data_IF_737122047623
#
_entry.id   IF_737122047623
#
_cell.length_a   1.000
_cell.length_b   1.000
_cell.length_c   1.000
_cell.angle_alpha   90.00
_cell.angle_beta   90.00
_cell.angle_gamma   90.00
#
_symmetry.space_group_name_H-M   'P 1'
#
loop_
_entity.id
_entity.type
_entity.pdbx_description
1 polymer ?
#
# COMPACT_ATOMS: atom_id res chain seq x y z
N UNK A 1 55.84 54.50 62.40
CA UNK A 1 54.65 54.96 62.09
C UNK A 1 54.60 55.52 60.42
N UNK A 2 54.62 54.14 59.37
CA UNK A 2 53.99 53.69 59.24
C UNK A 2 52.13 54.07 59.29
N UNK A 3 51.44 54.26 57.96
CA UNK A 3 50.26 52.91 57.82
C UNK A 3 50.50 54.17 56.25
N UNK A 4 49.61 53.24 55.48
CA UNK A 4 49.83 53.51 53.73
C UNK A 4 49.16 53.85 52.89
N UNK A 5 49.40 54.56 51.74
CA UNK A 5 48.55 54.64 50.59
C UNK A 5 46.99 53.50 50.16
N UNK A 6 46.34 53.27 50.20
CA UNK A 6 45.11 52.32 49.58
C UNK A 6 44.76 53.18 47.98
N UNK A 7 45.39 52.71 46.77
CA UNK A 7 45.07 52.31 45.67
C UNK A 7 43.88 51.87 44.99
N UNK A 8 42.30 52.18 45.09
CA UNK A 8 41.49 51.06 44.97
C UNK A 8 41.05 51.60 43.00
N UNK A 9 42.02 50.01 42.52
CA UNK A 9 41.79 49.49 41.03
C UNK A 9 40.57 48.80 40.78
N UNK A 10 39.61 49.43 40.30
CA UNK A 10 38.34 49.26 40.02
C UNK A 10 38.54 48.12 38.41
N UNK A 11 38.53 46.77 38.74
CA UNK A 11 38.67 45.83 37.60
C UNK A 11 36.86 45.91 37.37
N UNK A 12 36.57 46.73 35.93
CA UNK A 12 35.43 45.82 35.54
C UNK A 12 35.30 45.00 34.84
N UNK A 13 34.75 43.65 35.80
CA UNK A 13 34.92 42.73 34.84
C UNK A 13 33.44 42.64 33.59
N UNK A 14 34.28 42.17 32.96
CA UNK A 14 33.33 42.41 31.54
C UNK A 14 32.72 40.95 31.91
N UNK A 15 31.13 40.55 32.02
CA UNK A 15 30.26 39.45 31.58
C UNK A 15 30.06 39.72 30.43
N UNK A 16 30.74 38.76 29.68
CA UNK A 16 30.39 38.13 28.49
C UNK A 16 29.37 37.57 28.40
N UNK A 17 28.20 37.86 28.27
CA UNK A 17 26.54 36.85 28.01
C UNK A 17 26.86 35.98 26.59
N UNK A 18 27.42 35.01 26.78
CA UNK A 18 27.50 33.83 25.76
C UNK A 18 26.15 33.82 25.69
N UNK A 19 25.60 34.23 24.68
CA UNK A 19 24.15 33.82 24.13
C UNK A 19 24.19 32.19 23.89
N UNK A 20 23.52 31.43 24.46
CA UNK A 20 23.76 29.84 24.37
C UNK A 20 22.85 30.30 22.71
N UNK A 21 23.62 29.23 21.62
CA UNK A 21 22.57 29.63 20.57
C UNK A 21 21.97 28.25 20.06
N UNK A 22 20.56 28.01 20.57
CA UNK A 22 20.03 26.89 20.52
C UNK A 22 20.44 26.38 18.90
N UNK A 23 20.96 25.04 19.25
CA UNK A 23 20.82 24.60 17.36
C UNK A 23 19.87 25.10 16.62
N UNK A 24 20.13 25.73 15.09
CA UNK A 24 19.34 25.81 14.41
C UNK A 24 19.00 24.49 13.26
N UNK A 25 19.39 23.15 13.40
CA UNK A 25 19.19 22.00 12.68
C UNK A 25 18.97 20.75 13.90
N UNK A 26 18.49 20.10 13.88
CA UNK A 26 18.49 19.13 14.67
C UNK A 26 18.42 17.44 13.60
N UNK A 27 18.72 15.96 13.79
CA UNK A 27 19.25 15.28 13.55
C UNK A 27 17.84 14.74 13.34
N UNK A 28 16.89 14.60 12.10
CA UNK A 28 15.13 14.50 11.70
C UNK A 28 15.07 12.86 11.95
N UNK A 29 16.05 11.96 11.30
CA UNK A 29 15.82 10.72 10.85
C UNK A 29 17.76 10.07 10.82
N UNK A 30 17.83 8.46 11.59
CA UNK A 30 19.19 8.22 11.17
C UNK A 30 19.09 6.69 11.32
N UNK A 31 19.56 6.39 10.27
CA UNK A 31 19.99 4.90 10.36
C UNK A 31 20.70 4.22 11.19
N UNK A 32 20.57 2.94 11.96
CA UNK A 32 21.71 2.62 12.75
C UNK A 32 22.47 1.55 12.02
N UNK A 33 21.57 0.90 10.96
CA UNK A 33 22.68 0.63 10.34
C UNK A 33 21.93 -0.24 8.64
N UNK A 34 23.02 -0.73 7.97
CA UNK A 34 22.90 -1.15 6.33
C UNK A 34 21.44 -2.15 6.70
N UNK A 35 20.47 -2.58 6.07
CA UNK A 35 19.92 -3.72 5.83
C UNK A 35 20.86 -5.12 5.26
N UNK A 36 20.33 -6.06 5.33
CA UNK A 36 21.43 -7.24 4.75
C UNK A 36 21.61 -7.37 3.29
N UNK A 37 22.35 -7.40 2.42
CA UNK A 37 22.67 -7.57 1.43
C UNK A 37 22.82 -5.54 0.58
N UNK A 38 22.50 -5.02 1.09
CA UNK A 38 22.81 -3.35 0.86
C UNK A 38 24.53 -2.82 1.23
N UNK A 39 25.20 -2.57 0.11
CA UNK A 39 26.24 -2.42 0.30
C UNK A 39 26.43 -0.92 -0.19
N UNK A 40 27.48 0.21 0.74
CA UNK A 40 27.86 1.47 -0.20
C UNK A 40 28.63 1.12 -0.95
N UNK A 41 28.64 1.91 -1.96
CA UNK A 41 28.90 1.39 -3.32
C UNK A 41 29.69 3.08 -3.78
N UNK A 42 29.14 4.06 -4.06
CA UNK A 42 30.00 5.32 -4.37
C UNK A 42 28.63 6.53 -3.87
N UNK A 43 30.10 7.71 -3.81
CA UNK A 43 28.85 8.90 -3.88
C UNK A 43 28.44 9.31 -4.81
N UNK A 44 27.60 9.95 -4.56
CA UNK A 44 26.33 10.03 -5.91
C UNK A 44 27.24 11.60 -6.47
N UNK A 45 27.02 11.10 -8.26
CA UNK A 45 27.56 12.50 -8.81
C UNK A 45 26.70 13.76 -8.78
N UNK A 46 27.90 14.78 -8.95
CA UNK A 46 27.24 16.21 -8.54
C UNK A 46 26.40 16.52 -9.38
N UNK A 47 26.57 15.98 -11.07
CA UNK A 47 25.67 16.70 -12.12
C UNK A 47 24.12 15.69 -11.66
N UNK A 48 23.87 14.58 -10.69
CA UNK A 48 22.58 13.98 -10.67
C UNK A 48 21.63 15.22 -10.24
N UNK A 49 20.45 14.66 -10.55
CA UNK A 49 19.01 15.31 -9.81
C UNK A 49 18.30 14.23 -9.13
N UNK A 50 18.13 14.56 -7.75
CA UNK A 50 17.01 14.16 -6.68
C UNK A 50 15.57 14.76 -6.41
N UNK A 51 14.66 13.94 -6.98
CA UNK A 51 13.13 14.21 -6.73
C UNK A 51 13.16 13.81 -4.95
N UNK A 52 12.96 14.72 -3.99
CA UNK A 52 12.66 14.85 -2.74
C UNK A 52 10.84 15.49 -2.89
N UNK A 53 10.81 14.54 -1.93
CA UNK A 53 9.09 14.32 -1.21
C UNK A 53 9.37 15.06 0.18
N UNK A 54 8.66 15.51 0.77
CA UNK A 54 8.38 15.84 2.07
C UNK A 54 7.05 15.11 2.52
N UNK A 55 7.18 14.67 2.93
CA UNK A 55 5.59 14.24 3.88
C UNK A 55 5.17 15.04 4.81
N UNK A 56 4.51 15.78 4.77
CA UNK A 56 4.01 16.72 5.74
C UNK A 56 3.09 16.13 6.67
N UNK A 57 3.35 16.45 7.93
CA UNK A 57 2.70 15.90 9.09
C UNK A 57 1.36 16.08 9.24
N UNK A 58 0.47 14.91 9.15
CA UNK A 58 -0.47 14.57 8.55
C UNK A 58 -1.78 15.42 10.03
N UNK A 59 -2.65 15.75 10.04
CA UNK A 59 -3.53 16.46 10.98
C UNK A 59 -4.35 14.90 11.80
N UNK A 60 -4.80 15.35 13.28
CA UNK A 60 -5.09 14.49 13.72
C UNK A 60 -4.74 12.78 13.81
N UNK A 61 -3.61 12.28 13.32
CA UNK A 61 -3.57 11.06 12.81
C UNK A 61 -3.57 10.06 14.79
N UNK A 62 -3.05 10.79 15.28
CA UNK A 62 -3.33 10.24 16.51
C UNK A 62 -4.94 9.33 17.09
N UNK A 63 -5.73 9.94 16.12
CA UNK A 63 -7.22 10.32 16.42
C UNK A 63 -7.93 9.10 15.49
N UNK A 64 -6.96 8.53 14.94
CA UNK A 64 -7.66 7.66 13.59
C UNK A 64 -8.65 6.51 14.32
N UNK A 65 -7.53 5.85 15.42
CA UNK A 65 -8.43 4.73 16.05
C UNK A 65 -10.01 5.23 16.17
N UNK A 66 -9.91 6.69 17.68
CA UNK A 66 -10.98 7.03 17.71
C UNK A 66 -12.30 7.12 16.31
N UNK A 67 -11.61 7.41 15.55
CA UNK A 67 -13.07 7.78 14.28
C UNK A 67 -13.21 6.28 14.02
N UNK A 68 -12.30 5.73 13.18
CA UNK A 68 -12.61 4.48 13.45
C UNK A 68 -13.75 3.76 13.35
N UNK A 69 -13.61 3.86 15.11
CA UNK A 69 -14.30 3.48 16.44
C UNK A 69 -15.74 4.03 16.48
N UNK A 70 -15.23 5.43 15.84
CA UNK A 70 -16.88 6.05 15.83
C UNK A 70 -17.92 5.39 14.74
N UNK A 71 -16.96 4.99 13.80
CA UNK A 71 -18.23 4.86 12.28
C UNK A 71 -18.31 3.56 12.58
N UNK A 72 -17.62 2.99 13.32
CA UNK A 72 -17.80 0.96 12.81
C UNK A 72 -18.40 0.61 14.21
N UNK A 73 -17.78 1.09 15.45
CA UNK A 73 -18.83 0.12 16.69
C UNK A 73 -20.17 0.50 16.73
N UNK A 74 -20.90 -0.56 16.87
CA UNK A 74 -22.06 -0.70 16.80
C UNK A 74 -23.28 0.02 17.91
N UNK A 75 -22.23 0.78 19.12
CA UNK A 75 -22.93 1.80 20.01
C UNK A 75 -22.90 3.14 19.56
N UNK A 76 -22.20 3.70 18.99
CA UNK A 76 -21.97 4.36 18.37
C UNK A 76 -23.15 5.13 17.66
N UNK A 77 -23.08 6.11 18.36
CA UNK A 77 -24.49 7.42 16.89
C UNK A 77 -24.11 7.46 15.99
N UNK A 78 -22.56 7.56 15.37
CA UNK A 78 -22.16 7.51 14.08
C UNK A 78 -22.09 5.75 13.79
N UNK A 79 -22.42 4.69 14.08
CA UNK A 79 -22.38 3.29 13.61
C UNK A 79 -22.82 3.66 12.12
N UNK A 80 -22.14 2.95 11.52
CA UNK A 80 -22.71 3.26 9.66
C UNK A 80 -22.08 4.15 8.75
N UNK A 81 -21.75 5.41 9.28
CA UNK A 81 -21.80 6.35 8.96
C UNK A 81 -20.26 6.95 8.29
N UNK A 82 -19.55 5.46 7.84
CA UNK A 82 -18.33 5.72 7.31
C UNK A 82 -18.23 6.85 6.23
N UNK A 83 -16.76 7.58 6.40
CA UNK A 83 -16.36 8.89 5.60
C UNK A 83 -16.19 8.41 4.32
N UNK A 84 -16.93 9.48 3.46
CA UNK A 84 -16.20 9.82 1.98
C UNK A 84 -14.57 9.81 2.02
N UNK A 85 -13.90 9.41 0.58
CA UNK A 85 -12.51 9.45 0.02
C UNK A 85 -12.21 11.05 0.38
N UNK A 86 -13.26 11.87 0.16
CA UNK A 86 -12.89 13.19 0.61
C UNK A 86 -12.76 13.36 1.91
N UNK A 87 -13.52 13.09 2.76
CA UNK A 87 -13.99 13.31 4.14
C UNK A 87 -12.88 12.93 4.46
N UNK A 88 -12.05 11.58 4.27
CA UNK A 88 -10.80 11.15 5.15
C UNK A 88 -9.53 12.00 4.58
N UNK A 89 -9.64 12.33 3.05
CA UNK A 89 -8.59 13.38 2.85
C UNK A 89 -8.99 14.55 3.39
N UNK A 90 -9.47 15.36 3.69
CA UNK A 90 -9.63 17.10 4.83
C UNK A 90 -9.77 16.56 5.98
N UNK A 91 -10.19 15.66 6.69
CA UNK A 91 -9.79 15.49 8.14
C UNK A 91 -8.70 14.89 8.41
N UNK A 92 -7.66 14.23 7.92
CA UNK A 92 -6.42 13.95 7.59
C UNK A 92 -5.23 14.74 7.22
N UNK A 93 -5.74 15.80 6.00
CA UNK A 93 -4.93 16.89 5.31
C UNK A 93 -3.93 17.70 6.63
N UNK A 94 -2.45 17.45 6.14
CA UNK A 94 -1.86 18.38 7.12
C UNK A 94 -2.00 20.42 7.24
N UNK A 95 -2.16 20.80 8.14
CA UNK A 95 -2.11 21.68 8.43
C UNK A 95 -1.81 22.88 7.66
N UNK A 96 -2.47 24.01 7.07
CA UNK A 96 -1.72 25.05 6.31
C UNK A 96 -1.15 26.23 7.28
N UNK A 97 -0.48 26.03 7.97
CA UNK A 97 0.76 26.55 9.13
C UNK A 97 1.99 25.49 8.56
N UNK A 98 1.67 24.29 8.66
CA UNK A 98 2.84 22.90 8.08
C UNK A 98 2.91 23.13 6.67
N UNK A 99 1.78 23.53 5.62
CA UNK A 99 2.36 23.47 4.15
C UNK A 99 3.37 24.80 4.47
N UNK A 100 2.64 25.99 4.71
CA UNK A 100 3.02 27.55 4.86
C UNK A 100 4.79 27.05 4.93
N UNK A 101 4.72 26.54 6.45
CA UNK A 101 6.84 26.48 6.78
C UNK A 101 7.31 25.96 5.99
N UNK A 102 6.89 24.69 5.69
CA UNK A 102 8.04 23.58 4.66
C UNK A 102 7.88 24.45 3.30
N UNK A 103 6.81 25.30 3.15
CA UNK A 103 6.79 25.81 1.75
C UNK A 103 7.94 27.41 1.56
N UNK A 104 8.12 27.86 2.56
CA UNK A 104 8.20 29.45 2.64
C UNK A 104 10.19 29.07 3.10
N UNK A 105 10.44 27.51 3.78
CA UNK A 105 11.67 27.24 4.51
C UNK A 105 12.15 26.97 2.68
N UNK A 106 11.86 25.79 1.75
CA UNK A 106 12.12 25.63 0.60
C UNK A 106 12.49 26.83 -0.17
N UNK A 107 11.40 27.66 -0.09
CA UNK A 107 12.04 28.95 -1.05
C UNK A 107 13.27 29.75 -0.94
N UNK A 108 13.15 29.76 0.74
CA UNK A 108 14.07 30.88 1.50
C UNK A 108 15.56 29.86 1.42
N UNK A 109 15.47 28.43 1.40
CA UNK A 109 16.73 27.45 1.05
C UNK A 109 16.81 27.89 -0.46
N UNK A 110 16.34 28.66 -1.64
CA UNK A 110 16.28 28.91 -3.12
C UNK A 110 15.90 28.01 -4.09
N UNK A 111 14.88 27.25 -3.58
CA UNK A 111 13.95 26.35 -4.25
C UNK A 111 13.27 27.52 -5.01
N UNK A 112 13.11 27.35 -6.70
CA UNK A 112 12.25 27.62 -7.41
C UNK A 112 10.74 27.82 -6.86
N UNK A 113 9.90 28.84 -6.45
CA UNK A 113 8.15 28.49 -6.90
C UNK A 113 7.57 27.20 -7.55
N UNK A 114 7.97 27.52 -8.71
CA UNK A 114 7.59 26.32 -10.06
C UNK A 114 8.17 25.44 -9.67
N UNK A 115 9.27 24.81 -8.81
CA UNK A 115 9.94 23.86 -9.09
C UNK A 115 9.20 23.17 -7.37
N UNK A 116 8.40 23.62 -6.68
CA UNK A 116 7.96 23.47 -5.76
C UNK A 116 6.51 22.69 -5.88
N UNK A 117 5.91 21.76 -5.60
CA UNK A 117 4.54 20.96 -6.15
C UNK A 117 3.80 20.42 -5.21
N UNK A 118 2.74 20.63 -4.86
CA UNK A 118 2.02 19.44 -3.70
C UNK A 118 0.97 18.58 -4.42
N UNK A 119 0.97 17.33 -3.99
CA UNK A 119 0.75 16.32 -4.37
C UNK A 119 -1.18 16.23 -4.30
N UNK A 120 -1.54 15.67 -5.15
CA UNK A 120 -2.90 15.24 -5.63
C UNK A 120 -3.63 15.61 -3.99
N UNK A 121 -3.31 14.40 -2.95
CA UNK A 121 -3.83 14.28 -1.51
C UNK A 121 -2.97 15.38 -0.61
N UNK A 122 -2.54 16.19 -1.46
CA UNK A 122 -1.97 17.75 0.01
C UNK A 122 -1.51 16.70 1.01
N UNK A 123 -1.06 15.69 1.03
CA UNK A 123 0.23 15.40 2.14
C UNK A 123 1.62 15.37 1.71
N UNK A 124 1.79 15.74 0.44
CA UNK A 124 3.09 16.26 0.10
C UNK A 124 3.79 17.26 -0.45
N UNK A 125 5.01 17.83 -0.25
CA UNK A 125 5.68 18.79 -1.21
C UNK A 125 6.64 17.81 -2.17
N UNK A 126 6.61 18.13 -3.08
CA UNK A 126 7.76 17.59 -3.82
C UNK A 126 8.46 18.87 -5.20
N UNK A 127 9.72 18.38 -4.77
CA UNK A 127 11.04 19.20 -5.19
C UNK A 127 11.81 18.33 -6.09
N UNK A 128 12.17 18.67 -7.32
CA UNK A 128 13.51 18.23 -7.83
C UNK A 128 14.38 19.17 -8.01
N UNK A 129 15.95 18.73 -7.31
CA UNK A 129 16.68 19.34 -7.33
C UNK A 129 18.01 18.81 -7.54
N UNK A 130 19.06 19.74 -7.80
CA UNK A 130 20.66 18.88 -7.60
C UNK A 130 21.39 18.36 -6.51
N UNK A 131 22.08 17.15 -6.75
CA UNK A 131 22.74 16.53 -5.29
C UNK A 131 23.12 17.70 -4.28
N UNK A 132 23.86 18.45 -5.00
CA UNK A 132 25.04 19.60 -3.90
C UNK A 132 23.45 20.41 -3.19
N UNK A 133 22.49 20.75 -3.52
CA UNK A 133 21.15 21.36 -3.22
C UNK A 133 20.52 20.52 -2.32
N UNK A 134 20.48 19.28 -2.87
CA UNK A 134 19.65 18.41 -1.84
C UNK A 134 20.49 18.05 -0.76
N UNK A 135 21.91 17.85 -0.47
CA UNK A 135 22.68 17.61 0.50
C UNK A 135 22.88 19.08 1.76
N UNK A 136 22.65 20.21 1.04
CA UNK A 136 22.60 21.60 1.72
C UNK A 136 21.66 21.62 2.31
N UNK A 137 20.17 21.00 1.64
CA UNK A 137 18.76 21.50 1.98
C UNK A 137 18.80 20.27 3.45
N UNK A 138 19.37 19.32 3.15
CA UNK A 138 19.03 17.99 4.83
C UNK A 138 20.23 17.78 5.20
N UNK A 139 21.13 18.55 4.87
CA UNK A 139 22.34 18.37 5.97
C UNK A 139 23.04 17.08 6.03
N UNK A 140 22.98 16.41 4.66
CA UNK A 140 23.43 14.68 4.06
C UNK A 140 24.55 15.23 3.42
N UNK A 141 25.02 13.81 3.07
CA UNK A 141 25.63 13.15 1.91
C UNK A 141 24.61 11.78 1.54
N UNK A 142 24.79 12.42 -0.08
CA UNK A 142 23.98 11.21 -0.91
C UNK A 142 24.71 10.31 -1.30
N UNK A 143 24.51 8.68 -1.29
CA UNK A 143 25.46 7.38 -1.95
C UNK A 143 24.45 6.74 -2.82
N UNK A 144 25.58 6.19 -3.28
CA UNK A 144 24.65 4.80 -4.28
C UNK A 144 24.78 3.88 -3.33
N UNK A 145 24.24 2.76 -3.09
CA UNK A 145 23.76 1.70 -2.55
C UNK A 145 23.53 0.79 -3.19
N UNK A 146 24.50 -0.18 -3.64
CA UNK A 146 24.09 -1.66 -4.57
C UNK A 146 23.57 -2.63 -3.59
N UNK A 147 22.40 -2.94 -4.25
CA UNK A 147 21.96 -4.80 -3.04
C UNK A 147 22.67 -5.88 -4.11
N UNK A 148 22.59 -6.97 -3.56
CA UNK A 148 23.52 -8.26 -4.22
C UNK A 148 22.69 -8.87 -4.82
N UNK A 149 21.05 -8.18 -5.19
CA UNK A 149 20.37 -8.51 -6.47
C UNK A 149 21.03 -8.16 -7.54
N UNK A 150 21.85 -6.53 -7.57
CA UNK A 150 22.13 -5.68 -8.54
C UNK A 150 21.25 -4.78 -8.62
N UNK A 151 20.47 -4.39 -7.77
CA UNK A 151 19.53 -3.18 -7.51
C UNK A 151 20.70 -2.30 -7.13
N UNK A 152 19.86 -1.02 -7.72
CA UNK A 152 21.17 0.30 -7.14
C UNK A 152 19.84 1.53 -6.54
N UNK A 153 20.13 1.76 -5.22
CA UNK A 153 19.82 3.03 -4.57
C UNK A 153 20.22 4.41 -4.44
N UNK A 154 19.63 5.80 -4.52
CA UNK A 154 20.14 6.47 -3.91
C UNK A 154 19.35 6.65 -2.62
N UNK A 155 20.24 7.41 -1.83
CA UNK A 155 20.06 7.19 -0.38
C UNK A 155 20.93 8.32 0.37
N UNK A 156 21.00 8.21 2.36
CA UNK A 156 21.79 9.03 3.03
C UNK A 156 21.90 7.93 4.56
N UNK A 157 22.91 8.17 5.14
CA UNK A 157 22.68 7.37 6.43
C UNK A 157 21.91 8.15 7.28
N UNK A 158 21.83 9.95 7.87
CA UNK A 158 21.06 10.62 8.63
C UNK A 158 21.24 11.58 7.70
N UNK A 159 19.83 12.40 7.84
CA UNK A 159 19.59 13.94 7.29
C UNK A 159 19.15 14.58 8.55
N UNK A 160 19.27 15.93 8.49
CA UNK A 160 19.00 16.86 9.32
C UNK A 160 17.97 17.85 8.67
N UNK A 161 16.74 18.58 9.24
CA UNK A 161 15.99 19.34 9.10
C UNK A 161 16.35 20.63 10.04
N UNK A 162 15.66 21.82 9.47
CA UNK A 162 15.76 23.47 10.36
C UNK A 162 14.68 22.70 11.93
N UNK A 163 15.68 23.21 12.94
CA UNK A 163 14.50 22.87 14.51
C UNK A 163 12.87 23.29 14.48
N UNK A 164 12.58 24.18 13.21
CA UNK A 164 11.50 24.65 13.02
C UNK A 164 10.45 24.08 12.19
N UNK A 165 11.22 23.57 11.76
CA UNK A 165 10.76 22.30 10.52
C UNK A 165 10.16 21.09 11.08
N UNK A 166 11.01 20.60 11.58
CA UNK A 166 11.09 19.28 12.27
C UNK A 166 9.16 18.52 12.53
N UNK A 167 8.39 19.58 13.25
CA UNK A 167 7.47 19.36 13.52
C UNK A 167 5.90 19.26 12.56
N UNK A 168 6.47 20.08 11.34
CA UNK A 168 6.11 19.80 9.99
C UNK A 168 6.05 18.56 8.96
N UNK A 169 7.32 18.05 8.93
CA UNK A 169 7.99 17.09 8.25
C UNK A 169 7.57 15.19 8.87
N UNK A 170 6.86 14.55 8.55
CA UNK A 170 7.07 13.28 9.03
C UNK A 170 8.46 12.65 8.58
N UNK A 171 8.80 13.05 7.28
CA UNK A 171 9.80 12.23 7.26
C UNK A 171 10.28 12.90 5.19
N UNK A 172 11.22 12.70 4.73
CA UNK A 172 11.97 12.90 3.60
C UNK A 172 11.91 11.64 2.51
N UNK A 173 11.66 11.60 1.51
CA UNK A 173 12.30 10.15 0.96
C UNK A 173 12.55 10.76 -1.00
N UNK A 174 14.10 10.26 -1.15
CA UNK A 174 14.93 9.48 -0.81
C UNK A 174 15.74 9.67 0.23
N UNK A 175 15.64 9.36 0.90
CA UNK A 175 17.00 9.61 2.27
C UNK A 175 17.70 8.26 2.84
N UNK A 176 16.77 8.25 4.23
CA UNK A 176 17.58 6.61 4.65
C UNK A 176 16.41 5.39 4.57
N UNK A 177 15.24 5.48 3.83
CA UNK A 177 14.56 4.84 3.23
C UNK A 177 15.59 4.09 2.22
N UNK A 178 16.17 2.97 2.69
CA UNK A 178 15.81 1.95 1.82
C UNK A 178 14.54 0.70 1.66
N UNK A 179 14.28 0.13 0.68
CA UNK A 179 13.62 -0.83 0.52
C UNK A 179 14.29 -1.84 1.11
N UNK A 180 13.60 -2.30 2.07
CA UNK A 180 14.09 -3.80 3.08
C UNK A 180 13.44 -5.01 2.40
N UNK A 181 13.95 -5.04 1.57
CA UNK A 181 13.22 -6.52 1.03
C UNK A 181 13.72 -8.18 2.06
N UNK A 182 12.24 -8.18 2.64
CA UNK A 182 12.26 -9.03 3.65
C UNK A 182 12.49 -10.32 2.79
N UNK A 183 13.60 -10.77 2.25
CA UNK A 183 13.69 -11.87 1.26
C UNK A 183 13.34 -13.07 2.46
N UNK A 184 12.29 -13.62 2.56
CA UNK A 184 12.13 -15.09 2.85
C UNK A 184 13.28 -16.34 1.95
N UNK A 185 13.69 -17.13 2.41
CA UNK A 185 14.11 -17.84 1.93
C UNK A 185 13.75 -18.69 0.98
N UNK A 186 14.14 -18.48 -0.30
CA UNK A 186 14.06 -19.15 -1.52
C UNK A 186 13.33 -20.47 -1.58
N UNK A 187 12.00 -20.46 -1.11
CA UNK A 187 10.95 -21.29 -1.20
C UNK A 187 10.35 -20.93 -2.50
N UNK A 188 9.96 -21.45 -3.72
CA UNK A 188 8.98 -21.33 -5.02
C UNK A 188 8.08 -20.06 -4.66
N UNK A 189 7.94 -18.78 -4.96
CA UNK A 189 6.95 -18.25 -4.43
C UNK A 189 5.45 -18.75 -5.04
N UNK A 190 4.68 -18.99 -3.75
CA UNK A 190 3.45 -19.56 -4.20
C UNK A 190 2.35 -18.22 -4.83
N UNK A 191 1.33 -19.05 -6.00
CA UNK A 191 0.67 -18.25 -6.77
C UNK A 191 -0.07 -17.25 -6.06
N UNK A 192 0.06 -16.47 -6.48
CA UNK A 192 -0.78 -14.88 -5.78
C UNK A 192 -2.24 -15.17 -5.07
N UNK A 193 -2.53 -15.38 -4.09
CA UNK A 193 -4.25 -15.65 -4.24
C UNK A 193 -4.53 -17.60 -4.07
N UNK A 194 -3.53 -18.43 -4.35
CA UNK A 194 -3.62 -19.55 -4.76
C UNK A 194 -3.61 -20.27 -3.41
N UNK A 195 -3.82 -21.93 -3.39
CA UNK A 195 -3.91 -22.57 -1.78
C UNK A 195 -2.35 -22.73 -1.52
N UNK A 196 -1.80 -22.74 -0.28
CA UNK A 196 -1.08 -23.19 0.50
C UNK A 196 -0.56 -24.22 0.53
N UNK A 197 0.73 -24.47 0.05
CA UNK A 197 1.28 -25.91 0.16
C UNK A 197 0.74 -26.87 1.53
N UNK A 198 -0.10 -28.25 0.87
CA UNK A 198 -0.97 -28.61 2.02
C UNK A 198 -1.99 -28.25 2.67
N UNK A 199 -2.43 -27.10 1.46
CA UNK A 199 -4.37 -27.01 1.56
C UNK A 199 -5.12 -27.95 0.24
N UNK A 200 -4.88 -29.42 0.37
CA UNK A 200 -5.52 -30.07 -0.82
C UNK A 200 -6.83 -29.96 -0.05
N UNK A 201 -8.04 -30.24 -0.61
CA UNK A 201 -8.93 -30.86 0.16
C UNK A 201 -9.20 -31.84 0.89
N UNK A 202 -9.61 -32.01 2.09
CA UNK A 202 -9.26 -33.17 2.93
C UNK A 202 -9.81 -33.88 2.47
N UNK A 203 -9.57 -34.77 1.99
CA UNK A 203 -10.27 -36.04 1.17
C UNK A 203 -9.70 -37.28 1.55
N UNK A 204 -10.47 -38.59 2.28
CA UNK A 204 -10.36 -39.35 2.25
C UNK A 204 -10.12 -40.24 1.16
N UNK A 205 -9.88 -39.94 0.37
CA UNK A 205 -9.60 -40.39 -1.45
C UNK A 205 -11.06 -40.85 -2.15
N UNK A 206 -12.59 -41.00 -0.98
CA UNK A 206 -13.30 -41.02 -1.52
C UNK A 206 -14.25 -40.01 -2.05
N UNK A 207 -14.47 -39.52 -3.72
CA UNK A 207 -15.27 -38.64 -4.02
C UNK A 207 -16.95 -39.20 -3.34
N UNK A 208 -17.52 -38.80 -2.79
CA UNK A 208 -19.06 -39.05 -2.60
C UNK A 208 -19.63 -37.46 -3.83
N UNK A 209 -20.50 -38.83 -4.79
CA UNK A 209 -21.06 -37.75 -5.75
C UNK A 209 -22.50 -37.74 -5.25
N UNK A 210 -22.32 -36.63 -4.69
CA UNK A 210 -23.44 -35.47 -4.23
C UNK A 210 -24.81 -35.71 -5.17
N UNK A 211 -25.50 -36.54 -4.79
CA UNK A 211 -26.46 -37.10 -5.55
C UNK A 211 -27.93 -36.22 -5.64
N UNK A 212 -27.85 -35.64 -4.26
CA UNK A 212 -29.02 -34.29 -3.92
C UNK A 212 -27.63 -33.50 -3.27
N UNK A 213 -28.08 -32.35 -4.24
CA UNK A 213 -27.24 -31.06 -4.00
C UNK A 213 -27.91 -30.74 -2.94
N UNK A 214 -29.59 -30.45 -2.91
CA UNK A 214 -30.24 -29.84 -1.70
C UNK A 214 -30.60 -30.61 -0.36
N UNK A 215 -29.97 -31.97 -0.39
CA UNK A 215 -29.49 -32.82 1.08
C UNK A 215 -29.12 -32.38 1.98
N UNK A 216 -29.20 -32.71 3.00
CA UNK A 216 -28.21 -31.73 4.41
C UNK A 216 -27.39 -32.92 4.65
N UNK A 217 -27.73 -34.46 4.81
CA UNK A 217 -27.48 -35.75 5.73
C UNK A 217 -26.08 -36.00 5.63
N UNK A 218 -25.59 -35.44 4.24
CA UNK A 218 -23.89 -35.55 4.24
C UNK A 218 -23.18 -34.51 4.48
N UNK A 219 -23.48 -32.79 4.56
CA UNK A 219 -22.42 -31.83 5.32
C UNK A 219 -21.43 -31.67 5.83
N UNK A 220 -21.31 -33.00 6.66
CA UNK A 220 -20.41 -33.46 8.17
C UNK A 220 -19.02 -34.14 6.52
N UNK A 221 -19.61 -34.36 5.26
CA UNK A 221 -18.45 -35.34 4.73
C UNK A 221 -17.96 -33.87 3.27
N UNK A 222 -19.54 -33.29 3.48
CA UNK A 222 -18.81 -32.65 2.28
C UNK A 222 -19.72 -30.89 2.27
N UNK A 223 -19.24 -30.09 2.35
CA UNK A 223 -20.16 -28.79 2.41
C UNK A 223 -20.62 -28.34 0.75
N UNK A 224 -21.61 -28.34 0.76
CA UNK A 224 -22.24 -27.50 -0.18
C UNK A 224 -23.19 -26.24 0.33
N UNK A 225 -23.27 -25.18 -1.24
CA UNK A 225 -24.00 -24.33 -0.68
C UNK A 225 -25.61 -24.48 0.44
N UNK A 226 -26.33 -25.52 0.18
CA UNK A 226 -26.96 -26.01 0.91
C UNK A 226 -26.68 -26.26 2.42
N UNK A 227 -25.80 -26.94 2.47
CA UNK A 227 -25.34 -27.00 4.07
C UNK A 227 -25.09 -25.68 4.71
N UNK A 228 -24.09 -24.94 3.79
CA UNK A 228 -23.69 -23.60 4.18
C UNK A 228 -24.97 -22.32 4.64
N UNK A 229 -26.18 -22.37 4.05
CA UNK A 229 -27.93 -21.87 4.11
C UNK A 229 -28.26 -22.74 5.67
N UNK A 230 -28.23 -23.83 5.61
CA UNK A 230 -29.01 -24.75 6.63
C UNK A 230 -27.90 -24.41 7.80
N UNK A 231 -26.42 -24.39 7.86
CA UNK A 231 -25.88 -24.05 9.01
C UNK A 231 -25.77 -22.59 9.50
N UNK A 232 -25.98 -21.76 8.76
CA UNK A 232 -26.00 -20.06 9.17
C UNK A 232 -27.63 -19.49 9.22
N UNK A 233 -28.44 -20.58 8.31
CA UNK A 233 -29.84 -19.67 8.59
C UNK A 233 -30.13 -18.74 7.35
N UNK A 234 -29.06 -19.18 6.48
CA UNK A 234 -29.49 -17.87 4.89
C UNK A 234 -30.83 -18.54 4.12
N UNK A 235 -31.83 -18.07 4.81
CA UNK A 235 -32.82 -18.53 3.97
C UNK A 235 -33.15 -16.97 4.05
N UNK A 236 -32.91 -16.23 2.72
CA UNK A 236 -33.23 -14.48 2.41
C UNK A 236 -33.13 -14.79 0.91
N UNK A 237 -33.50 -13.74 0.38
CA UNK A 237 -33.90 -13.43 -0.88
C UNK A 237 -32.69 -11.17 -0.41
N UNK A 238 -31.91 -11.65 -1.76
CA UNK A 238 -31.15 -10.12 -1.93
C UNK A 238 -32.01 -9.00 -1.93
N UNK A 239 -32.17 -7.69 -0.84
CA UNK A 239 -33.37 -6.90 -1.53
C UNK A 239 -32.44 -5.09 -1.76
N UNK A 240 -31.16 -5.16 -1.62
CA UNK A 240 -31.19 -4.09 -1.93
C UNK A 240 -29.68 -4.26 -3.29
N UNK A 241 -30.26 -5.05 -4.38
CA UNK A 241 -28.91 -5.34 -5.12
C UNK A 241 -29.17 -4.31 -6.14
N UNK A 242 -29.77 -3.39 -6.28
CA UNK A 242 -29.15 -2.09 -6.85
C UNK A 242 -29.03 -0.59 -6.22
N UNK A 243 -28.06 -1.19 -5.20
CA UNK A 243 -27.38 -0.29 -4.43
C UNK A 243 -26.03 -1.27 -3.45
N UNK A 244 -26.41 -2.34 -3.58
CA UNK A 244 -25.19 -2.89 -3.12
C UNK A 244 -24.29 -3.57 -4.36
N UNK A 245 -23.00 -3.69 -3.54
CA UNK A 245 -22.17 -4.55 -4.70
C UNK A 245 -21.30 -5.44 -3.98
N UNK A 246 -21.07 -6.77 -4.27
CA UNK A 246 -20.05 -7.72 -3.94
C UNK A 246 -18.63 -8.24 -4.92
N UNK A 247 -17.74 -7.56 -4.81
CA UNK A 247 -16.27 -7.66 -5.29
C UNK A 247 -15.61 -9.05 -5.11
N UNK A 248 -15.30 -9.69 -5.94
CA UNK A 248 -14.07 -10.80 -5.46
C UNK A 248 -13.17 -10.65 -6.21
N UNK A 249 -11.75 -10.59 -5.78
CA UNK A 249 -11.19 -10.31 -5.99
C UNK A 249 -10.00 -11.36 -6.68
N UNK A 250 -9.38 -12.13 -7.95
CA UNK A 250 -8.77 -13.17 -8.72
C UNK A 250 -7.21 -12.74 -9.55
N UNK A 251 -6.58 -13.78 -8.71
CA UNK A 251 -4.91 -12.99 -9.73
C UNK A 251 -4.75 -14.43 -10.75
N UNK A 252 -4.08 -13.14 -11.68
CA UNK A 252 -3.69 -14.53 -12.81
C UNK A 252 -2.18 -15.18 -12.36
N UNK A 253 -2.18 -16.18 -13.28
CA UNK A 253 -3.08 -17.25 -14.23
C UNK A 253 -3.66 -17.92 -13.51
N UNK A 254 -5.01 -17.52 -12.75
CA UNK A 254 -5.78 -18.40 -12.32
C UNK A 254 -7.10 -17.39 -12.61
N UNK A 255 -7.87 -18.08 -12.56
CA UNK A 255 -8.85 -17.43 -13.18
C UNK A 255 -10.48 -19.05 -13.26
N UNK A 256 -11.74 -18.46 -13.35
CA UNK A 256 -12.54 -19.32 -13.06
C UNK A 256 -13.05 -20.31 -14.56
N UNK A 257 -13.69 -21.17 -14.78
CA UNK A 257 -13.82 -21.70 -16.01
C UNK A 257 -15.68 -21.67 -16.37
N UNK A 258 -15.51 -20.92 -17.16
CA UNK A 258 -17.14 -20.99 -17.39
C UNK A 258 -18.11 -22.31 -17.25
N UNK A 259 -17.45 -22.96 -17.75
CA UNK A 259 -18.05 -24.57 -18.18
C UNK A 259 -18.16 -25.58 -16.71
N UNK A 260 -17.25 -24.85 -15.59
CA UNK A 260 -17.43 -25.36 -13.88
C UNK A 260 -18.43 -24.75 -13.73
N UNK A 261 -18.36 -23.20 -13.63
CA UNK A 261 -19.74 -22.81 -13.03
C UNK A 261 -21.26 -22.90 -13.40
N UNK A 262 -20.96 -23.17 -15.19
CA UNK A 262 -22.23 -23.94 -15.37
C UNK A 262 -22.55 -25.58 -14.79
N UNK A 263 -22.00 -26.15 -14.75
CA UNK A 263 -21.85 -27.48 -13.99
C UNK A 263 -22.06 -27.26 -12.43
N UNK A 264 -21.39 -26.41 -11.72
CA UNK A 264 -22.09 -26.15 -10.24
C UNK A 264 -23.12 -25.61 -10.15
N UNK A 265 -23.82 -24.87 -11.47
CA UNK A 265 -25.09 -23.80 -10.84
C UNK A 265 -26.19 -24.89 -11.07
N UNK A 266 -25.95 -25.87 -12.02
CA UNK A 266 -26.76 -26.55 -12.30
C UNK A 266 -27.24 -27.76 -11.50
N UNK A 267 -26.70 -27.75 -10.45
CA UNK A 267 -26.12 -29.03 -9.29
C UNK A 267 -26.73 -28.31 -8.30
N UNK A 268 -26.46 -26.90 -7.36
CA UNK A 268 -26.30 -25.98 -6.26
C UNK A 268 -26.65 -24.63 -6.49
N UNK A 269 -27.45 -24.59 -7.24
CA UNK A 269 -28.19 -23.07 -7.48
C UNK A 269 -29.49 -23.17 -8.75
N UNK A 270 -30.44 -22.09 -8.21
CA UNK A 270 -31.13 -21.89 -9.26
C UNK A 270 -31.01 -20.85 -9.81
N UNK A 271 -30.82 -20.69 -10.89
CA UNK A 271 -31.55 -19.83 -11.69
C UNK A 271 -29.80 -18.71 -12.37
N UNK A 272 -29.10 -19.44 -12.07
CA UNK A 272 -27.00 -19.28 -12.39
C UNK A 272 -26.50 -20.07 -13.22
N UNK A 273 -27.11 -20.71 -13.77
CA UNK A 273 -26.51 -21.28 -15.23
C UNK A 273 -26.66 -20.43 -16.62
N UNK A 274 -25.62 -20.32 -17.35
CA UNK A 274 -25.25 -19.03 -17.70
C UNK A 274 -24.97 -17.79 -17.29
N UNK A 275 -25.04 -17.17 -16.07
CA UNK A 275 -24.63 -16.16 -15.37
C UNK A 275 -23.00 -16.32 -15.14
N UNK A 276 -22.37 -14.75 -15.61
CA UNK A 276 -21.22 -14.57 -14.88
C UNK A 276 -20.72 -13.45 -14.44
N UNK A 277 -19.92 -13.26 -13.38
CA UNK A 277 -19.53 -12.39 -12.55
C UNK A 277 -19.18 -11.31 -13.82
N UNK A 278 -19.77 -9.79 -13.01
CA UNK A 278 -19.31 -8.60 -14.23
C UNK A 278 -17.43 -8.79 -13.37
N UNK A 279 -16.72 -8.79 -15.02
CA UNK A 279 -15.77 -8.74 -14.99
C UNK A 279 -15.14 -7.39 -15.16
N UNK A 280 -14.09 -6.71 -14.00
CA UNK A 280 -13.11 -5.65 -13.99
C UNK A 280 -11.75 -5.97 -14.31
N UNK A 281 -11.06 -6.12 -15.19
CA UNK A 281 -9.88 -6.10 -15.69
C UNK A 281 -9.04 -5.10 -15.36
N UNK A 282 -7.85 -5.65 -14.38
CA UNK A 282 -7.14 -4.61 -13.61
C UNK A 282 -5.72 -5.30 -14.62
N UNK A 283 -5.06 -4.42 -15.04
CA UNK A 283 -3.33 -4.29 -15.51
C UNK A 283 -3.83 -5.80 -16.35
N UNK A 284 -4.56 -6.02 -17.58
CA UNK A 284 -4.51 -7.14 -18.18
C UNK A 284 -5.04 -8.27 -17.81
N UNK A 285 -6.10 -7.97 -16.61
CA UNK A 285 -6.41 -9.47 -16.37
C UNK A 285 -7.96 -10.05 -16.65
N UNK A 286 -7.84 -10.85 -17.61
CA UNK A 286 -8.50 -11.66 -18.43
C UNK A 286 -9.27 -12.92 -17.49
N UNK A 287 -9.98 -14.02 -17.97
CA UNK A 287 -10.69 -15.24 -17.63
C UNK A 287 -10.06 -15.98 -18.81
N UNK A 288 -8.85 -16.33 -18.08
CA UNK A 288 -8.14 -17.40 -19.20
C UNK A 288 -8.87 -18.26 -18.69
N UNK A 289 -9.37 -19.54 -20.28
CA UNK A 289 -9.42 -20.89 -20.01
C UNK A 289 -8.54 -21.60 -21.03
N UNK A 290 -7.66 -21.25 -21.47
CA UNK A 290 -6.51 -22.22 -21.37
C UNK A 290 -5.46 -23.35 -21.09
N UNK A 291 -5.76 -22.72 -19.94
CA UNK A 291 -4.67 -23.15 -18.78
C UNK A 291 -5.88 -24.05 -17.48
N UNK A 292 -6.11 -24.94 -17.52
CA UNK A 292 -7.03 -25.60 -17.11
C UNK A 292 -6.14 -26.52 -15.92
N UNK A 293 -7.55 -26.96 -14.83
CA UNK A 293 -6.87 -27.73 -13.84
C UNK A 293 -6.76 -26.87 -12.21
N UNK A 294 -6.45 -27.81 -11.48
CA UNK A 294 -6.93 -27.23 -9.97
C UNK A 294 -5.68 -26.31 -9.53
N UNK A 295 -4.62 -25.95 -10.38
CA UNK A 295 -3.64 -25.30 -10.30
C UNK A 295 -4.31 -23.93 -10.87
N UNK A 296 -4.93 -23.87 -11.38
CA UNK A 296 -5.32 -22.50 -12.17
C UNK A 296 -7.36 -22.28 -11.94
N UNK A 297 -7.57 -23.33 -11.90
CA UNK A 297 -9.35 -22.68 -12.07
C UNK A 297 -10.17 -22.90 -10.10
N UNK A 298 -9.30 -23.70 -9.43
CA UNK A 298 -10.02 -24.20 -8.14
C UNK A 298 -10.32 -23.10 -7.27
N UNK A 299 -9.53 -22.22 -6.89
CA UNK A 299 -9.62 -20.96 -5.93
C UNK A 299 -10.43 -20.11 -6.66
N UNK A 300 -10.30 -19.48 -7.69
CA UNK A 300 -11.36 -18.69 -8.54
C UNK A 300 -12.92 -19.40 -8.75
N UNK A 301 -12.56 -20.94 -9.35
CA UNK A 301 -14.45 -21.17 -9.18
C UNK A 301 -14.51 -21.18 -7.79
N UNK A 302 -13.88 -21.99 -6.93
CA UNK A 302 -14.71 -22.22 -5.36
C UNK A 302 -14.83 -20.71 -4.87
N UNK A 303 -14.70 -19.68 -4.48
CA UNK A 303 -14.65 -18.47 -4.67
C UNK A 303 -16.21 -18.23 -5.37
N UNK A 304 -16.44 -17.98 -6.82
CA UNK A 304 -17.24 -17.63 -7.60
C UNK A 304 -18.48 -18.34 -7.08
N UNK A 305 -18.25 -19.54 -7.67
CA UNK A 305 -19.14 -21.02 -7.15
C UNK A 305 -20.38 -20.81 -6.06
N UNK A 306 -19.27 -20.16 -4.73
CA UNK A 306 -20.03 -20.40 -3.82
C UNK A 306 -21.03 -19.09 -3.63
N UNK A 307 -19.99 -17.96 -3.60
CA UNK A 307 -20.34 -16.34 -3.21
C UNK A 307 -21.21 -16.24 -4.10
N UNK A 308 -21.72 -16.45 -5.69
CA UNK A 308 -22.61 -16.22 -6.44
C UNK A 308 -23.96 -17.23 -6.02
N UNK A 309 -23.72 -18.23 -5.65
CA UNK A 309 -25.16 -19.36 -5.20
C UNK A 309 -25.58 -18.44 -4.33
N UNK A 310 -24.84 -18.37 -3.00
CA UNK A 310 -24.89 -17.67 -1.82
C UNK A 310 -25.82 -15.84 -1.64
N UNK A 311 -25.53 -15.44 -2.61
CA UNK A 311 -26.22 -14.19 -3.21
C UNK A 311 -27.18 -14.59 -4.19
N UNK A 312 -27.22 -15.74 -4.71
CA UNK A 312 -28.48 -15.93 -5.38
C UNK A 312 -28.42 -14.94 -7.04
N UNK A 313 -28.64 -15.68 -8.08
CA UNK A 313 -29.10 -14.89 -9.32
C UNK A 313 -29.50 -13.09 -9.15
N UNK A 314 -30.05 -12.68 -7.68
CA UNK A 314 -30.21 -11.81 -7.65
C UNK A 314 -29.04 -10.52 -7.66
N UNK A 315 -28.28 -10.62 -6.75
CA UNK A 315 -27.28 -9.83 -6.99
C UNK A 315 -25.98 -9.87 -7.63
N UNK A 316 -25.22 -8.97 -8.38
CA UNK A 316 -24.44 -8.77 -9.33
C UNK A 316 -23.22 -9.09 -8.64
N UNK A 317 -22.10 -10.11 -8.84
CA UNK A 317 -21.20 -9.96 -7.98
C UNK A 317 -20.30 -9.72 -9.06
N UNK A 318 -18.91 -8.42 -8.77
CA UNK A 318 -17.98 -8.26 -9.58
C UNK A 318 -16.52 -9.13 -9.26
N UNK A 319 -16.14 -9.12 -10.55
CA UNK A 319 -14.90 -10.33 -10.11
C UNK A 319 -13.53 -9.04 -11.17
N UNK A 320 -13.00 -8.49 -9.78
CA UNK A 320 -11.71 -7.83 -10.19
C UNK A 320 -10.53 -9.15 -10.41
N UNK A 321 -10.08 -9.25 -11.70
CA UNK A 321 -9.37 -9.94 -12.39
C UNK A 321 -8.10 -8.89 -12.50
N UNK A 322 -7.02 -9.44 -11.99
CA UNK A 322 -5.87 -8.31 -11.90
C UNK A 322 -4.58 -9.23 -12.42
N UNK A 323 -3.91 -8.28 -13.71
CA UNK A 323 -2.73 -8.85 -13.72
C UNK A 323 -2.65 -9.41 -15.46
N UNK A 324 -1.39 -9.36 -15.77
CA UNK A 324 -1.84 -10.40 -17.37
C UNK A 324 -1.13 -11.37 -17.49
N UNK A 325 -0.82 -12.58 -18.32
CA UNK A 325 -0.29 -13.69 -18.13
C UNK A 325 1.08 -13.68 -18.83
N UNK A 326 1.64 -13.08 -18.69
CA UNK A 326 2.98 -12.68 -18.87
C UNK A 326 3.61 -12.46 -17.98
N UNK A 327 3.54 -11.33 -17.10
CA UNK A 327 3.95 -11.05 -15.76
C UNK A 327 3.21 -11.35 -14.82
N UNK A 328 2.02 -11.73 -15.08
CA UNK A 328 1.06 -11.88 -13.72
C UNK A 328 0.71 -11.23 -12.88
N UNK A 329 0.14 -11.30 -11.34
CA UNK A 329 -0.51 -10.02 -10.80
C UNK A 329 0.27 -10.05 -8.83
N UNK A 330 0.29 -9.11 -8.26
CA UNK A 330 0.10 -8.83 -6.93
C UNK A 330 -0.73 -8.41 -6.33
N UNK A 331 -0.77 -8.26 -4.88
CA UNK A 331 -1.78 -7.82 -4.26
C UNK A 331 -1.49 -6.09 -4.14
N UNK A 332 -0.58 -5.61 -4.61
CA UNK A 332 0.19 -4.35 -4.98
C UNK A 332 -0.79 -3.82 -6.14
N UNK A 333 -0.68 -4.38 -7.47
CA UNK A 333 -1.50 -4.36 -8.73
C UNK A 333 -3.05 -4.14 -7.97
N UNK A 334 -4.06 -4.95 -7.56
CA UNK A 334 -5.11 -4.52 -7.10
C UNK A 334 -5.38 -3.48 -6.28
N UNK A 335 -4.39 -3.08 -5.06
CA UNK A 335 -4.78 -1.77 -4.44
C UNK A 335 -4.21 -0.45 -5.36
N UNK A 336 -3.39 -0.99 -6.08
CA UNK A 336 -3.16 0.47 -7.29
C UNK A 336 -4.96 0.89 -7.71
N UNK A 337 -4.94 -0.25 -8.18
CA UNK A 337 -6.58 0.17 -9.13
C UNK A 337 -7.72 0.54 -8.30
N UNK A 338 -7.39 0.30 -6.62
CA UNK A 338 -8.34 1.37 -5.50
C UNK A 338 -8.13 2.47 -5.40
N UNK A 339 -7.08 2.80 -5.04
CA UNK A 339 -5.91 3.92 -4.92
C UNK A 339 -4.83 3.86 -5.48
N UNK A 340 -5.02 5.09 -6.60
CA UNK A 340 -3.77 5.22 -7.17
C UNK A 340 -2.91 6.11 -6.97
N UNK A 341 -2.77 6.50 -5.43
CA UNK A 341 -2.16 7.14 -4.68
C UNK A 341 -0.93 5.93 -3.68
N UNK A 342 -1.56 5.05 -4.08
CA UNK A 342 -0.98 3.91 -3.30
C UNK A 342 0.89 3.80 -4.28
N UNK A 343 0.31 3.55 -5.52
CA UNK A 343 1.87 3.80 -6.30
C UNK A 343 2.56 4.68 -6.19
N UNK A 344 2.78 5.98 -6.06
CA UNK A 344 3.27 7.29 -5.07
C UNK A 344 3.53 7.07 -3.82
N UNK A 345 3.40 6.29 -3.19
CA UNK A 345 3.94 6.15 -1.87
C UNK A 345 4.79 5.11 -1.64
N UNK A 346 6.24 6.25 -0.99
CA UNK A 346 7.23 5.18 -0.84
C UNK A 346 7.90 3.75 -0.83
N UNK A 347 7.48 3.60 -2.62
CA UNK A 347 8.04 2.42 -2.70
C UNK A 347 6.88 1.50 -2.69
N UNK A 348 5.33 1.98 -3.09
CA UNK A 348 4.72 1.36 -3.07
C UNK A 348 4.06 0.12 -4.07
N UNK A 349 4.60 0.04 -5.39
CA UNK A 349 4.74 -0.95 -6.08
C UNK A 349 6.46 -1.06 -5.84
N UNK A 350 6.68 -2.37 -5.58
CA UNK A 350 7.86 -3.09 -5.96
C UNK A 350 8.01 -3.94 -7.38
N UNK A 351 8.78 -3.18 -7.94
CA UNK A 351 8.72 -4.06 -9.05
C UNK A 351 9.35 -5.70 -8.97
N UNK A 352 9.82 -5.78 -7.96
CA UNK A 352 9.99 -7.23 -7.73
C UNK A 352 8.73 -8.32 -7.31
N UNK A 353 8.18 -7.14 -6.68
CA UNK A 353 6.63 -8.35 -6.25
C UNK A 353 5.45 -7.95 -7.68
N UNK A 354 5.46 -6.76 -7.82
CA UNK A 354 4.05 -5.98 -8.11
C UNK A 354 4.75 -5.79 -10.03
N UNK A 355 3.84 -6.84 -10.66
CA UNK A 355 4.30 -6.79 -12.05
C UNK A 355 4.17 -5.17 -12.75
N UNK A 356 5.24 -4.88 -13.19
CA UNK A 356 4.95 -3.07 -13.63
C UNK A 356 4.21 -3.48 -15.20
N UNK A 357 3.11 -2.34 -14.97
CA UNK A 357 2.40 -2.19 -16.07
C UNK A 357 2.44 -0.33 -16.99
N UNK A 358 2.22 -0.15 -17.81
CA UNK A 358 2.38 -1.26 -19.29
C UNK A 358 3.15 -2.80 -19.46
N UNK A 359 3.14 -3.84 -19.77
CA UNK A 359 3.94 -5.13 -20.01
C UNK A 359 4.32 -4.39 -21.45
N UNK A 360 6.05 -4.27 -21.93
CA UNK A 360 6.04 -4.25 -22.93
C UNK A 360 6.40 -5.41 -23.70
N UNK A 361 6.60 -6.64 -22.66
CA UNK A 361 6.90 -7.83 -23.26
C UNK A 361 5.59 -8.39 -24.51
N UNK A 362 6.13 -9.15 -25.69
CA UNK A 362 5.07 -9.52 -26.72
C UNK A 362 4.14 -10.61 -25.82
N UNK A 363 3.20 -10.18 -25.96
CA UNK A 363 1.91 -11.12 -25.74
C UNK A 363 1.35 -9.92 -23.99
N UNK A 364 2.13 -8.88 -23.68
CA UNK A 364 2.16 -8.36 -22.70
C UNK A 364 0.85 -7.18 -22.63
N UNK A 365 0.08 -6.99 -21.82
CA UNK A 365 -0.84 -6.22 -21.41
C UNK A 365 -0.22 -4.83 -21.30
N UNK A 366 -0.34 -3.63 -22.92
CA UNK A 366 0.51 -2.31 -23.04
C UNK A 366 -0.39 -1.21 -23.09
N UNK A 367 -1.36 -1.39 -22.22
CA UNK A 367 -2.36 -0.51 -21.51
C UNK A 367 -2.56 0.22 -20.45
N UNK A 368 -3.12 1.70 -20.33
CA UNK A 368 -2.67 2.52 -19.43
C UNK A 368 -2.88 2.00 -17.77
N UNK A 369 -2.39 1.69 -17.26
CA UNK A 369 -2.43 2.23 -15.85
C UNK A 369 -4.40 2.66 -15.48
N UNK A 370 -5.16 2.12 -14.78
CA UNK A 370 -6.68 3.16 -14.60
C UNK A 370 -6.72 3.96 -13.81
#
# INVERSE_FOLDING_TARGET
MYLPLLSFVLLLAALGISSVQLPTWTIHERRSALPHGWLHSRKLDSDATIPLHFALRQSNIDDIERYLYDVSHPSSQHYGKHWTVGDVAAKFAPSRDSINAVRSWLLESGIRPESVRMSPSNGWLEVTVGVEAAEALLQTEYHVYGHESGTEMVGCEDYSLPVHITPHVDFVTPTIHFDVQVSKRSDPSPIVGGPRHGMQPKTNGNILLVLDATGLDNCYQQITPACLQALYGLDYEPVATSQNSYGIVEYTPMAYNPSDLDMFATNFSTGLVGKRPKLVSIDGGIVQTQYTGLGYNAECNLDLEYAMTLVTASQEVTLYQTGDMVQGASFGNFLDALDGTFCAFDGGDDPTFDAPYPDTSPGGYDGTLP
#
